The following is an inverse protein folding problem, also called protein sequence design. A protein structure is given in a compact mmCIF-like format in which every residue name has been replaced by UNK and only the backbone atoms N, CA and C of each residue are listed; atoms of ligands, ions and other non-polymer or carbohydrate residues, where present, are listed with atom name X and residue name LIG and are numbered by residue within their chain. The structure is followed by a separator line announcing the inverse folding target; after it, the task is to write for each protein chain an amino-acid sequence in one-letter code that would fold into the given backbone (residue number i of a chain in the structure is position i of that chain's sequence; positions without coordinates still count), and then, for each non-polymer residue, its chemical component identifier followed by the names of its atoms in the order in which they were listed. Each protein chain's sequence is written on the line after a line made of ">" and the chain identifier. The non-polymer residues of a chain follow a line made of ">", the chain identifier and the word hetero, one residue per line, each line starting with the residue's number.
data_IF_926723320747
#
_entry.id   IF_926723320747
#
_cell.length_a   1.000
_cell.length_b   1.000
_cell.length_c   1.000
_cell.angle_alpha   90.00
_cell.angle_beta   90.00
_cell.angle_gamma   90.00
#
_symmetry.space_group_name_H-M   'P 1'
#
loop_
_entity.id
_entity.type
_entity.pdbx_description
1 polymer ?
#
# COMPACT_ATOMS: atom_id res chain seq x y z
N UNK A 1 6.48 -14.39 11.01
CA UNK A 1 5.40 -14.29 11.28
C UNK A 1 4.46 -14.23 9.91
N UNK A 2 2.90 -14.48 9.78
CA UNK A 2 2.36 -14.21 8.51
C UNK A 2 1.00 -15.30 8.50
N UNK A 3 0.53 -15.42 7.47
CA UNK A 3 -0.82 -16.25 6.74
C UNK A 3 -0.70 -16.93 6.32
N UNK A 4 -0.15 -18.27 7.00
CA UNK A 4 -0.26 -19.91 5.72
C UNK A 4 -1.00 -19.96 4.78
N UNK A 5 -2.56 -19.29 4.65
CA UNK A 5 -3.44 -19.21 4.00
C UNK A 5 -3.09 -18.62 2.72
N UNK A 6 -1.93 -17.76 2.62
CA UNK A 6 -1.53 -16.62 1.55
C UNK A 6 -0.50 -16.97 0.62
N UNK A 7 -0.38 -18.59 0.91
CA UNK A 7 0.93 -19.12 0.31
C UNK A 7 2.55 -18.92 1.27
N UNK A 8 2.20 -17.86 2.56
CA UNK A 8 3.75 -18.08 2.92
C UNK A 8 3.76 -19.06 3.99
N UNK A 9 4.03 -20.95 3.37
CA UNK A 9 4.37 -21.61 4.03
C UNK A 9 5.40 -21.88 5.03
N UNK A 10 6.87 -20.59 4.53
CA UNK A 10 7.62 -20.34 5.46
C UNK A 10 7.25 -20.07 6.70
N UNK A 11 6.20 -20.15 7.43
CA UNK A 11 6.05 -19.47 8.36
C UNK A 11 5.40 -20.26 9.40
N UNK A 12 5.54 -21.92 9.33
CA UNK A 12 5.23 -23.00 9.54
C UNK A 12 6.45 -23.69 10.05
N UNK A 13 6.72 -24.47 10.88
CA UNK A 13 6.37 -25.45 11.46
C UNK A 13 5.72 -23.87 12.71
N UNK A 14 4.43 -23.52 13.80
CA UNK A 14 4.65 -23.22 15.08
C UNK A 14 5.50 -23.25 16.19
N UNK A 15 5.50 -22.63 17.32
CA UNK A 15 6.31 -22.83 18.44
C UNK A 15 7.35 -22.29 18.29
N UNK A 16 7.90 -21.37 17.07
CA UNK A 16 8.60 -20.85 16.90
C UNK A 16 8.77 -19.22 18.00
N UNK A 17 10.02 -18.38 18.13
CA UNK A 17 10.08 -16.89 18.29
C UNK A 17 9.68 -16.08 16.91
N UNK A 18 8.89 -15.96 17.14
CA UNK A 18 8.33 -15.20 15.60
C UNK A 18 8.72 -13.67 16.08
N UNK A 19 9.31 -13.53 14.25
CA UNK A 19 9.81 -12.08 13.73
C UNK A 19 8.93 -12.03 12.71
N UNK A 20 8.47 -10.98 11.78
CA UNK A 20 8.22 -10.56 10.75
C UNK A 20 9.05 -9.54 9.77
N UNK A 21 8.61 -9.30 8.38
CA UNK A 21 9.84 -8.45 7.23
C UNK A 21 9.70 -7.64 7.97
N UNK A 22 11.57 -7.10 7.07
CA UNK A 22 11.49 -5.64 7.39
C UNK A 22 10.45 -4.85 6.89
N UNK A 23 10.49 -3.69 6.93
CA UNK A 23 9.11 -2.55 6.72
C UNK A 23 9.88 -2.08 5.94
N UNK A 24 11.36 -1.67 5.62
CA UNK A 24 11.42 -1.06 4.08
C UNK A 24 10.97 -1.67 3.72
N UNK A 25 11.17 -2.48 2.88
CA UNK A 25 10.19 -3.67 1.42
C UNK A 25 9.13 -3.23 1.54
N UNK A 26 8.43 -2.86 2.47
CA UNK A 26 6.50 -2.27 2.35
C UNK A 26 6.29 -1.25 1.54
N UNK A 27 5.62 -1.38 0.83
CA UNK A 27 4.74 -2.17 -0.10
C UNK A 27 5.99 -2.74 -1.11
N UNK A 28 5.35 -4.00 -0.86
CA UNK A 28 6.79 -5.05 -2.11
C UNK A 28 6.01 -4.95 -3.59
N UNK A 29 6.97 -5.48 -4.65
CA UNK A 29 6.11 -4.61 -5.91
C UNK A 29 4.73 -5.83 -6.18
N UNK A 30 4.34 -7.09 -5.58
CA UNK A 30 3.15 -8.03 -5.69
C UNK A 30 1.89 -7.60 -4.88
N UNK A 31 2.53 -7.34 -4.19
CA UNK A 31 1.60 -6.00 -2.82
C UNK A 31 1.25 -4.85 -3.60
N UNK A 32 1.98 -4.12 -4.31
CA UNK A 32 1.56 -3.41 -5.39
C UNK A 32 0.69 -3.30 -6.38
N UNK A 33 0.81 -4.62 -7.09
CA UNK A 33 0.00 -5.05 -8.28
C UNK A 33 -1.27 -5.55 -7.95
N UNK A 34 -1.54 -6.35 -6.31
CA UNK A 34 -2.73 -5.94 -5.47
C UNK A 34 -3.64 -5.21 -5.56
N UNK A 35 -2.64 -4.46 -4.63
CA UNK A 35 -3.54 -2.68 -4.12
C UNK A 35 -3.45 -2.00 -5.15
N UNK A 36 -2.99 -2.29 -6.46
CA UNK A 36 -3.68 -1.47 -7.76
C UNK A 36 -4.88 -1.70 -8.29
N UNK A 37 -4.97 -3.70 -8.43
CA UNK A 37 -6.21 -4.02 -8.83
C UNK A 37 -7.37 -3.85 -7.91
N UNK A 38 -6.76 -4.04 -6.47
CA UNK A 38 -8.00 -3.56 -5.78
C UNK A 38 -8.79 -2.06 -5.32
N UNK A 39 -7.73 -0.69 -5.90
CA UNK A 39 -7.83 0.42 -6.11
C UNK A 39 -8.90 0.47 -7.28
N UNK A 40 -8.61 -0.06 -8.86
CA UNK A 40 -9.39 0.23 -9.80
C UNK A 40 -10.69 -0.66 -9.48
N UNK A 41 -10.73 -1.90 -8.63
CA UNK A 41 -12.15 -2.41 -8.21
C UNK A 41 -13.00 -1.41 -7.37
N UNK A 42 -12.27 -0.96 -6.64
CA UNK A 42 -13.48 0.50 -5.69
C UNK A 42 -13.46 1.82 -6.73
N UNK A 43 -12.79 2.16 -7.44
CA UNK A 43 -13.30 3.44 -8.15
C UNK A 43 -14.06 2.58 -9.43
N UNK A 44 -14.10 1.53 -10.19
CA UNK A 44 -15.27 0.94 -11.05
C UNK A 44 -16.71 0.54 -10.60
N UNK A 45 -16.44 0.07 -8.83
CA UNK A 45 -17.72 -0.10 -7.91
C UNK A 45 -18.55 1.31 -7.79
N UNK A 46 -17.47 2.03 -7.44
CA UNK A 46 -18.06 3.63 -7.12
C UNK A 46 -18.54 4.07 -8.60
N UNK A 47 -17.64 4.45 -9.89
CA UNK A 47 -18.09 5.02 -11.15
C UNK A 47 -19.68 3.99 -11.22
N UNK A 48 -19.71 3.20 -11.38
CA UNK A 48 -21.13 2.40 -11.17
C UNK A 48 -21.54 2.94 -10.50
N UNK A 49 -21.74 3.16 -9.44
CA UNK A 49 -23.13 2.94 -8.70
C UNK A 49 -23.57 5.09 -8.32
N UNK A 50 -22.53 5.32 -8.80
CA UNK A 50 -22.31 7.48 -8.76
C UNK A 50 -22.51 7.38 -9.67
N UNK A 51 -22.05 7.51 -11.00
CA UNK A 51 -21.97 7.98 -12.29
C UNK A 51 -20.52 9.17 -12.52
N UNK A 52 -19.81 9.52 -11.60
CA UNK A 52 -18.50 10.12 -11.16
C UNK A 52 -17.46 9.52 -10.19
N UNK A 53 -16.35 9.69 -10.77
CA UNK A 53 -15.22 9.32 -9.88
C UNK A 53 -15.15 9.77 -8.16
N UNK A 54 -14.72 9.28 -7.02
CA UNK A 54 -14.58 9.80 -5.71
C UNK A 54 -13.37 10.53 -5.78
N UNK A 55 -13.75 11.62 -5.32
CA UNK A 55 -12.96 12.64 -4.93
C UNK A 55 -12.17 12.28 -3.74
N UNK A 56 -12.52 11.98 -3.16
CA UNK A 56 -11.85 11.71 -1.77
C UNK A 56 -12.25 10.62 -1.13
N UNK A 57 -11.35 9.61 -0.49
CA UNK A 57 -11.79 8.39 0.13
C UNK A 57 -10.01 8.16 1.40
N UNK A 58 -11.43 7.55 2.90
CA UNK A 58 -10.05 7.38 3.64
C UNK A 58 -9.73 5.91 3.76
N UNK A 59 -8.30 5.68 4.24
CA UNK A 59 -8.07 4.19 4.62
C UNK A 59 -7.19 3.93 5.62
N UNK A 60 -7.57 3.30 6.32
CA UNK A 60 -7.02 2.77 7.94
C UNK A 60 -5.72 1.77 7.21
N UNK A 61 -4.35 1.80 8.35
CA UNK A 61 -3.61 1.84 7.68
C UNK A 61 -3.36 0.85 9.38
N UNK A 62 -3.59 -0.56 9.63
CA UNK A 62 -2.96 -1.48 10.43
C UNK A 62 -1.68 -1.55 10.34
N UNK A 63 -1.08 -1.60 11.51
CA UNK A 63 0.46 -2.24 11.59
C UNK A 63 0.46 -4.09 11.45
N UNK A 64 -0.21 -5.03 11.50
CA UNK A 64 -0.34 -6.04 11.58
C UNK A 64 -0.35 -6.72 9.84
N UNK A 65 -1.84 -5.89 9.57
CA UNK A 65 -2.22 -6.10 8.36
C UNK A 65 -1.52 -5.80 7.92
N UNK A 66 -0.68 -4.65 7.47
CA UNK A 66 0.59 -4.52 6.36
C UNK A 66 1.27 -5.81 6.60
N UNK A 67 2.30 -6.11 7.81
CA UNK A 67 3.23 -6.99 7.70
C UNK A 67 2.55 -8.56 7.30
N UNK A 68 1.09 -8.72 6.76
CA UNK A 68 0.54 -9.72 6.36
C UNK A 68 0.64 -9.73 4.93
N UNK A 69 0.78 -8.63 4.48
CA UNK A 69 0.44 -8.04 2.90
C UNK A 69 1.37 -7.83 2.58
N UNK A 70 2.24 -7.39 3.29
CA UNK A 70 3.27 -6.65 2.73
C UNK A 70 3.31 -5.21 2.32
N UNK A 71 1.94 -4.98 2.73
CA UNK A 71 1.67 -3.27 2.54
C UNK A 71 0.90 -3.01 1.41
N UNK A 72 -0.15 -4.04 1.30
CA UNK A 72 -1.32 -3.91 0.10
C UNK A 72 -2.04 -2.86 -0.10
N UNK A 73 -2.61 -2.46 1.49
CA UNK A 73 -3.01 -1.30 1.55
C UNK A 73 -2.37 0.38 1.48
N UNK A 74 -1.19 0.56 1.19
CA UNK A 74 -0.26 1.63 1.85
C UNK A 74 -0.21 1.73 -0.11
N UNK A 75 -0.05 0.49 -1.26
CA UNK A 75 -0.46 0.64 -2.53
C UNK A 75 -1.32 0.89 -2.76
N UNK A 76 -2.32 0.63 -2.61
CA UNK A 76 -3.54 1.01 -2.77
C UNK A 76 -3.77 2.50 -2.39
N UNK A 77 -3.90 2.80 -1.64
CA UNK A 77 -3.35 4.40 -1.62
C UNK A 77 -2.99 5.16 -2.04
N UNK A 78 -1.34 4.98 -2.23
CA UNK A 78 -0.93 5.05 -3.49
C UNK A 78 -1.01 5.34 -5.14
N UNK A 79 -1.45 3.69 -5.51
CA UNK A 79 -2.23 3.55 -6.36
C UNK A 79 -3.59 4.73 -7.00
N UNK A 80 -4.21 5.33 -6.25
CA UNK A 80 -5.03 5.72 -5.31
C UNK A 80 -5.04 7.19 -5.96
N UNK A 81 -4.02 7.79 -5.36
CA UNK A 81 -3.14 9.28 -5.23
C UNK A 81 -2.15 9.10 -7.02
N UNK A 82 -2.24 8.03 -7.87
CA UNK A 82 -1.35 8.59 -8.76
C UNK A 82 -0.10 7.64 -8.95
N UNK A 83 0.59 7.38 -7.74
CA UNK A 83 1.90 7.05 -7.42
C UNK A 83 2.19 5.85 -7.60
N UNK A 84 3.09 5.52 -7.88
CA UNK A 84 4.34 4.24 -7.71
C UNK A 84 5.26 4.49 -6.34
N UNK A 85 5.43 3.36 -5.87
CA UNK A 85 6.95 3.07 -5.20
C UNK A 85 7.96 2.85 -5.93
N UNK A 86 8.82 3.27 -5.68
CA UNK A 86 10.37 3.04 -6.33
C UNK A 86 11.03 2.02 -5.52
N UNK A 87 11.71 0.74 -6.13
CA UNK A 87 12.60 -0.09 -5.31
C UNK A 87 13.59 -0.46 -5.51
N UNK A 88 14.84 -0.21 -5.08
CA UNK A 88 15.73 -0.60 -5.11
C UNK A 88 15.92 -2.35 -5.75
N UNK A 89 16.83 -2.42 -6.80
CA UNK A 89 16.85 -3.88 -7.05
C UNK A 89 17.49 -4.75 -6.73
N UNK A 90 18.71 -4.17 -5.55
CA UNK A 90 19.44 -5.18 -4.86
C UNK A 90 18.49 -5.54 -3.72
N UNK A 91 17.76 -4.87 -3.03
CA UNK A 91 17.96 -5.05 -1.52
C UNK A 91 16.08 -5.20 -1.53
N UNK A 92 15.08 -4.76 -2.53
CA UNK A 92 14.12 -4.73 -2.97
C UNK A 92 13.21 -3.82 -1.79
N UNK A 93 14.45 -2.61 -1.30
CA UNK A 93 13.46 -1.79 -0.31
C UNK A 93 13.08 -0.76 -1.13
N UNK A 94 12.29 -0.20 -0.49
CA UNK A 94 11.25 0.87 -1.04
C UNK A 94 12.22 2.60 -0.84
N UNK A 95 12.54 3.43 -1.95
CA UNK A 95 13.19 4.52 -2.08
C UNK A 95 13.09 5.57 -2.19
N UNK A 96 11.33 5.08 -2.89
CA UNK A 96 10.92 6.64 -3.10
C UNK A 96 9.90 6.20 -3.78
N UNK A 97 8.96 7.50 -4.48
CA UNK A 97 7.99 7.57 -5.17
C UNK A 97 7.74 7.88 -6.42
N UNK A 98 7.34 7.51 -7.79
CA UNK A 98 7.22 8.22 -9.04
C UNK A 98 5.60 8.32 -9.37
N UNK A 99 5.58 9.75 -9.49
CA UNK A 99 4.15 10.62 -9.44
C UNK A 99 3.76 10.14 -11.36
N UNK A 100 2.92 8.95 -11.53
CA UNK A 100 2.43 8.94 -12.54
C UNK A 100 2.14 9.95 -13.24
N UNK A 101 2.46 10.26 -14.66
CA UNK A 101 1.48 11.19 -15.16
C UNK A 101 -0.21 11.31 -15.68
N UNK A 102 -0.79 12.36 -15.69
CA UNK A 102 -2.48 11.99 -15.73
C UNK A 102 -2.77 11.53 -16.96
N UNK A 103 -2.21 11.40 -17.95
CA UNK A 103 -2.52 11.15 -19.13
C UNK A 103 -2.71 9.16 -19.21
N UNK A 104 -1.55 8.60 -18.53
CA UNK A 104 -1.35 7.35 -17.87
C UNK A 104 -2.12 6.68 -16.93
N UNK A 105 -3.23 7.39 -16.36
CA UNK A 105 -3.71 7.47 -15.16
C UNK A 105 -5.33 6.89 -15.86
N UNK A 106 -5.89 7.99 -17.18
CA UNK A 106 -7.07 7.50 -17.68
C UNK A 106 -8.33 8.02 -16.15
N UNK A 107 -8.24 8.69 -15.25
CA UNK A 107 -8.52 9.09 -14.68
C UNK A 107 -8.48 10.52 -13.28
N UNK A 108 -8.84 11.15 -12.94
CA UNK A 108 -8.38 11.92 -11.52
C UNK A 108 -7.78 11.48 -10.63
N UNK A 109 -6.70 11.87 -10.10
CA UNK A 109 -6.24 11.34 -8.72
C UNK A 109 -7.11 11.84 -7.92
N UNK A 110 -7.57 10.91 -6.53
CA UNK A 110 -8.26 10.60 -5.66
C UNK A 110 -7.58 11.08 -4.16
N UNK A 111 -8.17 11.80 -3.64
CA UNK A 111 -7.22 12.81 -2.28
C UNK A 111 -8.10 11.32 -1.16
N UNK A 112 -6.54 10.91 -0.76
CA UNK A 112 -6.61 9.90 0.39
C UNK A 112 -6.13 10.41 1.96
N UNK A 113 -7.29 10.40 2.78
CA UNK A 113 -7.03 10.54 4.19
C UNK A 113 -6.43 9.50 5.13
N UNK A 114 -5.34 9.56 5.03
CA UNK A 114 -4.76 8.20 5.62
C UNK A 114 -4.98 8.20 7.26
N UNK A 115 -5.54 6.74 7.85
CA UNK A 115 -5.94 7.15 9.38
C UNK A 115 -5.03 6.14 9.54
N UNK A 116 -3.26 5.87 10.48
CA UNK A 116 -2.82 5.28 10.90
C UNK A 116 -2.86 4.41 12.07
N UNK A 117 -2.98 3.40 12.63
CA UNK A 117 -2.73 2.77 14.15
C UNK A 117 -1.42 3.33 14.73
N UNK A 118 -2.30 3.10 16.20
CA UNK A 118 -0.52 2.98 16.88
C UNK A 118 0.39 2.46 16.78
N UNK A 119 0.21 1.36 16.79
CA UNK A 119 1.11 -0.20 15.82
C UNK A 119 1.69 0.69 14.55
N UNK A 120 1.00 0.77 13.89
CA UNK A 120 1.28 1.33 12.20
C UNK A 120 2.74 2.78 12.88
N UNK A 121 2.26 3.92 13.29
CA UNK A 121 3.26 4.52 13.78
C UNK A 121 4.48 4.23 14.26
N UNK A 122 4.52 2.86 15.13
CA UNK A 122 5.69 3.04 16.10
C UNK A 122 6.30 1.94 14.71
N UNK A 123 6.03 1.02 14.56
CA UNK A 123 7.06 0.02 13.31
C UNK A 123 7.12 0.32 11.97
N UNK A 124 6.48 1.97 11.25
CA UNK A 124 6.54 2.03 10.50
C UNK A 124 6.91 3.53 9.69
N UNK A 125 7.89 4.07 10.23
CA UNK A 125 7.95 5.59 10.12
C UNK A 125 8.34 5.65 8.96
N UNK A 126 9.52 4.59 8.04
CA UNK A 126 9.67 5.42 6.42
C UNK A 126 8.62 5.49 5.68
N UNK A 127 7.21 4.19 6.26
CA UNK A 127 6.35 4.04 5.01
C UNK A 127 5.89 5.77 5.38
N UNK A 128 5.45 6.27 6.87
CA UNK A 128 4.80 7.39 6.77
C UNK A 128 5.50 9.06 5.87
N UNK A 129 6.88 8.57 6.45
CA UNK A 129 7.44 9.62 5.44
C UNK A 129 7.01 9.78 3.82
N UNK A 130 7.23 8.09 3.40
CA UNK A 130 6.61 7.63 1.54
C UNK A 130 5.31 8.63 1.79
N UNK A 131 4.37 7.73 2.67
CA UNK A 131 2.78 8.75 2.12
C UNK A 131 2.92 9.93 2.14
N UNK A 132 3.62 10.77 3.38
CA UNK A 132 3.74 12.22 3.15
C UNK A 132 4.65 12.47 1.82
N UNK A 133 5.63 12.01 1.42
CA UNK A 133 5.81 12.45 -0.04
C UNK A 133 5.33 12.64 -0.77
N UNK A 134 4.44 11.34 -1.27
CA UNK A 134 3.67 11.06 -2.22
C UNK A 134 2.46 12.01 -1.72
N UNK A 135 1.73 12.85 -0.92
CA UNK A 135 0.82 13.35 -0.78
C UNK A 135 1.27 15.02 -0.90
N UNK A 136 2.64 15.38 -0.75
CA UNK A 136 3.12 16.79 -1.45
C UNK A 136 3.69 16.82 -2.78
N UNK A 137 3.65 15.41 -3.36
CA UNK A 137 3.83 15.45 -5.26
C UNK A 137 3.02 15.55 -5.76
N UNK A 138 1.55 15.77 -5.27
CA UNK A 138 0.40 15.46 -6.11
C UNK A 138 -0.64 16.56 -5.81
#
# INVERSE_FOLDING_TARGET
>A
AGAPARGRRDVLPTGRNLFTSDPRTMPTPTSFDLGRAASDEVLRSYMQSHGDWPRSLVIDLWGSASLRTGGEEIAQGLALMGCRPQWDGATGRVTGIEVLPPATLGRPRVDVTWRISGLFRDMFPTQIALIDAAANAV
#
